data_IF_152202316150
#
_entry.id   IF_152202316150
#
_cell.length_a   1.000
_cell.length_b   1.000
_cell.length_c   1.000
_cell.angle_alpha   90.00
_cell.angle_beta   90.00
_cell.angle_gamma   90.00
#
_symmetry.space_group_name_H-M   'P 1'
#
loop_
_entity.id
_entity.type
_entity.pdbx_description
1 polymer ?
#
# COMPACT_ATOMS: atom_id res chain seq x y z
N UNK A 1 6.32 -16.50 -25.22
CA UNK A 1 5.21 -17.22 -24.57
C UNK A 1 4.19 -15.81 -23.44
N UNK A 2 4.30 -15.27 -23.42
CA UNK A 2 3.78 -14.42 -22.27
C UNK A 2 2.89 -13.23 -23.40
N UNK A 3 2.70 -13.53 -24.90
CA UNK A 3 2.19 -12.29 -25.18
C UNK A 3 0.82 -12.82 -25.79
N UNK A 4 0.38 -14.28 -25.65
CA UNK A 4 -1.22 -14.43 -25.64
C UNK A 4 -1.85 -13.78 -24.64
N UNK A 5 -1.07 -14.36 -23.26
CA UNK A 5 -1.84 -13.59 -21.82
C UNK A 5 -1.75 -12.20 -22.04
N UNK A 6 -0.83 -11.61 -22.59
CA UNK A 6 -1.18 -9.98 -22.58
C UNK A 6 -2.13 -9.95 -23.77
N UNK A 7 -2.56 -10.67 -24.91
CA UNK A 7 -3.24 -10.46 -26.09
C UNK A 7 -4.73 -10.83 -25.29
N UNK A 8 -4.90 -11.56 -24.73
CA UNK A 8 -6.16 -11.78 -23.97
C UNK A 8 -6.45 -11.20 -22.67
N UNK A 9 -5.68 -10.56 -22.57
CA UNK A 9 -5.69 -9.37 -20.85
C UNK A 9 -6.77 -8.04 -21.94
N UNK A 10 -5.55 -7.78 -22.75
CA UNK A 10 -6.06 -6.79 -23.63
C UNK A 10 -7.64 -6.77 -24.26
N UNK A 11 -7.94 -8.10 -24.55
CA UNK A 11 -9.20 -8.10 -25.47
C UNK A 11 -10.47 -7.95 -24.21
N UNK A 12 -9.75 -8.50 -22.69
CA UNK A 12 -10.63 -8.82 -21.96
C UNK A 12 -11.05 -7.12 -21.34
N UNK A 13 -10.40 -6.21 -21.21
CA UNK A 13 -10.09 -4.77 -21.07
C UNK A 13 -11.06 -4.14 -22.13
N UNK A 14 -10.92 -4.34 -23.88
CA UNK A 14 -11.17 -3.67 -24.62
C UNK A 14 -11.00 -2.13 -24.73
N UNK A 15 -11.70 -1.47 -25.26
CA UNK A 15 -11.27 -0.21 -25.44
C UNK A 15 -12.21 0.90 -24.62
N UNK A 16 -13.63 -0.02 -24.40
CA UNK A 16 -14.33 1.08 -23.61
C UNK A 16 -14.27 0.92 -21.83
N UNK A 17 -13.39 0.11 -21.53
CA UNK A 17 -13.45 -0.14 -19.99
C UNK A 17 -12.24 0.72 -19.22
N UNK A 18 -12.18 1.35 -18.41
CA UNK A 18 -11.58 2.25 -17.28
C UNK A 18 -10.49 1.12 -16.72
N UNK A 19 -11.23 -0.12 -16.23
CA UNK A 19 -10.10 -0.81 -15.52
C UNK A 19 -11.54 -2.25 -15.57
N UNK A 20 -11.01 -3.28 -15.12
CA UNK A 20 -11.29 -4.65 -15.34
C UNK A 20 -12.75 -5.20 -14.95
N UNK A 21 -13.40 -4.07 -13.88
CA UNK A 21 -14.50 -4.31 -13.18
C UNK A 21 -15.21 -3.38 -13.43
N UNK A 22 -14.82 -2.19 -14.06
CA UNK A 22 -16.04 -0.92 -14.73
C UNK A 22 -15.01 0.43 -14.41
N UNK A 23 -15.94 1.33 -13.56
CA UNK A 23 -14.76 2.18 -13.65
C UNK A 23 -13.97 2.72 -12.68
N UNK A 24 -13.78 1.76 -11.29
CA UNK A 24 -13.05 2.03 -10.23
C UNK A 24 -11.74 0.69 -10.24
N UNK A 25 -10.89 1.12 -10.18
CA UNK A 25 -10.07 -0.13 -9.55
C UNK A 25 -9.91 -1.16 -8.59
N UNK A 26 -9.95 -2.47 -9.24
CA UNK A 26 -10.05 -2.95 -7.94
C UNK A 26 -8.64 -4.23 -7.61
N UNK A 27 -9.23 -5.15 -7.03
CA UNK A 27 -7.77 -5.77 -6.29
C UNK A 27 -6.53 -6.57 -7.53
N UNK A 28 -7.80 -7.05 -8.28
CA UNK A 28 -6.93 -7.71 -9.83
C UNK A 28 -6.97 -6.16 -10.69
N UNK A 29 -7.13 -4.92 -10.49
CA UNK A 29 -6.36 -4.25 -11.38
C UNK A 29 -5.40 -3.36 -10.73
N UNK A 30 -4.58 -3.53 -9.54
CA UNK A 30 -3.99 -3.47 -8.66
C UNK A 30 -2.46 -4.38 -9.26
N UNK A 31 -2.67 -5.96 -9.20
CA UNK A 31 -2.22 -7.02 -9.19
C UNK A 31 -1.73 -6.91 -10.47
N UNK A 32 -2.10 -6.72 -11.90
CA UNK A 32 -2.40 -6.28 -13.06
C UNK A 32 -1.51 -5.25 -13.64
N UNK A 33 -1.54 -4.31 -12.82
CA UNK A 33 -0.92 -3.33 -12.61
C UNK A 33 1.00 -3.26 -12.27
N UNK A 34 0.89 -4.16 -11.17
CA UNK A 34 2.22 -4.60 -10.69
C UNK A 34 2.88 -5.21 -11.64
N UNK A 35 2.37 -6.21 -12.35
CA UNK A 35 2.63 -7.06 -13.47
C UNK A 35 3.25 -6.62 -15.06
N UNK A 36 2.58 -5.27 -15.14
CA UNK A 36 2.20 -4.61 -16.43
C UNK A 36 3.93 -3.63 -16.16
N UNK A 37 3.76 -2.62 -15.00
CA UNK A 37 4.79 -2.12 -14.92
C UNK A 37 5.77 -2.28 -15.01
N UNK A 38 6.31 -3.46 -14.24
CA UNK A 38 7.77 -4.10 -14.45
C UNK A 38 8.31 -3.84 -16.10
N UNK A 39 7.54 -4.22 -16.89
CA UNK A 39 7.59 -4.32 -18.20
C UNK A 39 8.14 -2.98 -19.00
N UNK A 40 7.53 -2.02 -18.26
CA UNK A 40 7.21 -0.97 -19.07
C UNK A 40 8.13 0.19 -18.57
N UNK A 41 8.69 0.22 -16.67
CA UNK A 41 9.31 1.09 -15.82
C UNK A 41 10.63 0.26 -15.57
N UNK A 42 10.91 -0.79 -15.51
CA UNK A 42 12.48 -1.38 -15.31
C UNK A 42 12.80 -1.26 -16.80
N UNK A 43 14.19 -0.53 -16.52
CA UNK A 43 14.70 -0.36 -17.84
C UNK A 43 15.81 -1.57 -18.23
N UNK A 44 14.87 -2.53 -18.31
CA UNK A 44 15.02 -3.40 -19.08
C UNK A 44 15.01 -4.45 -20.70
N UNK A 45 15.66 -4.59 -21.64
CA UNK A 45 15.17 -5.11 -22.51
C UNK A 45 13.93 -6.22 -22.46
N UNK A 46 12.64 -6.08 -22.88
CA UNK A 46 12.12 -6.97 -22.32
C UNK A 46 11.20 -7.52 -24.00
N UNK A 47 11.00 -8.66 -24.60
CA UNK A 47 10.22 -8.39 -25.77
C UNK A 47 8.85 -7.96 -25.73
N UNK A 48 8.39 -8.35 -24.40
CA UNK A 48 7.09 -7.95 -24.06
C UNK A 48 6.90 -6.60 -24.14
N UNK A 49 7.62 -5.74 -23.42
CA UNK A 49 7.52 -4.26 -23.62
C UNK A 49 7.45 -3.80 -25.25
N UNK A 50 8.03 -4.18 -26.33
CA UNK A 50 7.93 -3.97 -27.72
C UNK A 50 6.29 -4.58 -27.82
N UNK A 51 5.88 -5.50 -27.85
CA UNK A 51 4.50 -6.27 -28.23
C UNK A 51 3.66 -5.89 -27.68
N UNK A 52 3.63 -4.76 -26.19
CA UNK A 52 2.63 -4.06 -25.79
C UNK A 52 2.56 -2.69 -26.30
N UNK A 53 3.56 -2.01 -26.51
CA UNK A 53 3.91 -0.96 -27.80
C UNK A 53 3.00 -1.45 -29.28
N UNK A 54 3.16 -2.26 -29.81
CA UNK A 54 2.66 -2.52 -31.26
C UNK A 54 1.48 -3.10 -30.76
N UNK A 55 1.06 -4.02 -29.89
CA UNK A 55 0.23 -5.02 -30.42
C UNK A 55 -1.01 -4.60 -29.48
N UNK A 56 -0.79 -4.51 -28.21
CA UNK A 56 -1.40 -3.71 -27.00
C UNK A 56 -1.57 -2.91 -26.37
N UNK A 57 -1.54 -1.33 -27.29
CA UNK A 57 -1.61 0.17 -26.88
C UNK A 57 -2.36 0.54 -25.43
N UNK A 58 -3.45 -0.31 -25.72
CA UNK A 58 -4.83 -0.12 -24.77
C UNK A 58 -3.68 -0.36 -23.13
N UNK A 59 -3.06 -1.92 -23.34
CA UNK A 59 -2.62 -1.91 -22.06
C UNK A 59 -1.81 -0.83 -21.61
N UNK A 60 -1.16 -0.01 -22.43
CA UNK A 60 0.22 0.66 -21.87
C UNK A 60 -0.63 2.09 -21.46
N UNK A 61 -1.61 2.41 -21.59
CA UNK A 61 -2.99 3.56 -21.33
C UNK A 61 -3.73 3.31 -20.49
N UNK A 62 -3.55 1.80 -20.52
CA UNK A 62 -4.06 1.48 -18.50
C UNK A 62 -3.68 1.70 -18.01
N UNK A 63 -1.99 0.95 -17.82
CA UNK A 63 -1.25 1.32 -16.87
C UNK A 63 -0.37 2.53 -16.37
N UNK A 64 -0.47 3.65 -17.48
CA UNK A 64 -0.33 4.75 -16.89
C UNK A 64 -1.24 5.72 -16.70
N UNK A 65 -2.91 5.37 -17.05
CA UNK A 65 -4.05 5.82 -16.23
C UNK A 65 -4.01 5.25 -14.72
N UNK A 66 -3.28 4.41 -14.43
CA UNK A 66 -3.43 3.58 -13.25
C UNK A 66 -2.54 4.63 -12.30
N UNK A 67 -1.69 4.46 -12.74
CA UNK A 67 -0.35 4.97 -12.56
C UNK A 67 -0.67 6.61 -11.51
N UNK A 68 -0.84 7.59 -13.04
CA UNK A 68 -1.57 8.73 -12.90
C UNK A 68 -2.42 9.25 -11.30
N UNK A 69 -3.60 8.14 -11.73
CA UNK A 69 -4.56 7.88 -10.89
C UNK A 69 -4.56 8.16 -9.40
N UNK A 70 -3.76 7.24 -8.95
CA UNK A 70 -3.37 6.48 -8.04
C UNK A 70 -1.57 6.68 -7.24
N UNK A 71 -0.80 7.19 -8.07
CA UNK A 71 1.05 7.48 -7.97
C UNK A 71 1.30 9.01 -8.56
N UNK A 72 0.21 9.96 -8.44
CA UNK A 72 0.22 10.91 -8.98
C UNK A 72 1.91 11.82 -8.64
N UNK A 73 2.29 11.43 -7.88
CA UNK A 73 3.98 11.86 -7.43
C UNK A 73 5.03 10.77 -8.17
N UNK A 74 4.70 9.95 -8.39
CA UNK A 74 5.70 8.44 -9.24
C UNK A 74 6.68 9.31 -9.71
N UNK A 75 6.76 10.31 -10.86
CA UNK A 75 8.04 10.23 -10.73
C UNK A 75 9.04 11.39 -10.14
N UNK A 76 8.42 12.29 -9.13
CA UNK A 76 9.18 12.97 -8.25
C UNK A 76 9.88 11.55 -7.23
N UNK A 77 9.12 11.17 -7.01
CA UNK A 77 9.93 9.64 -6.30
C UNK A 77 10.62 8.68 -6.94
N UNK A 78 10.26 8.47 -8.38
CA UNK A 78 11.63 7.71 -9.18
C UNK A 78 12.46 8.47 -9.58
N UNK A 79 13.02 9.66 -9.23
CA UNK A 79 13.72 10.44 -9.65
C UNK A 79 15.23 9.90 -8.95
N UNK A 80 16.24 9.80 -9.90
CA UNK A 80 17.46 8.67 -9.12
C UNK A 80 17.88 8.96 -8.26
N UNK A 81 17.66 8.23 -6.83
CA UNK A 81 18.52 8.44 -6.08
C UNK A 81 20.19 7.95 -6.48
N UNK A 82 20.86 9.27 -5.93
CA UNK A 82 22.31 8.86 -6.57
C UNK A 82 22.96 7.31 -5.84
N UNK A 83 23.50 6.27 -6.34
CA UNK A 83 23.63 5.17 -6.00
C UNK A 83 24.40 5.28 -4.75
N UNK A 84 25.11 5.93 -4.32
CA UNK A 84 25.82 6.36 -3.06
C UNK A 84 24.42 5.96 -2.11
N UNK A 85 24.60 4.55 -1.45
CA UNK A 85 23.88 4.38 -0.23
C UNK A 85 23.28 5.63 1.18
N UNK A 86 25.03 6.35 0.95
CA UNK A 86 25.02 7.86 2.12
C UNK A 86 24.55 9.01 1.82
N UNK A 87 24.23 8.95 1.20
CA UNK A 87 23.34 10.26 0.38
C UNK A 87 21.58 10.06 0.91
N UNK A 88 21.48 8.93 0.72
CA UNK A 88 19.48 8.77 1.06
C UNK A 88 19.30 9.27 2.48
N UNK A 89 18.43 10.30 2.35
CA UNK A 89 17.86 10.79 3.66
C UNK A 89 16.82 9.49 4.49
N UNK A 90 17.95 9.79 5.79
CA UNK A 90 17.48 8.24 7.03
C UNK A 90 15.98 8.29 7.03
N UNK A 91 14.98 7.69 7.11
CA UNK A 91 13.57 7.30 7.01
C UNK A 91 13.20 8.20 8.08
N UNK A 92 12.19 8.69 8.36
CA UNK A 92 12.05 9.47 9.40
C UNK A 92 11.76 7.96 10.36
N UNK A 93 12.43 8.81 11.54
CA UNK A 93 12.36 7.40 12.99
C UNK A 93 10.89 7.80 13.40
N UNK A 94 10.28 6.29 13.23
CA UNK A 94 9.07 6.47 13.66
C UNK A 94 9.60 6.33 14.95
N UNK A 95 8.19 7.12 15.75
CA UNK A 95 8.94 7.39 17.00
C UNK A 95 7.65 6.63 17.38
N UNK A 96 8.07 5.42 18.23
CA UNK A 96 7.08 4.57 18.59
C UNK A 96 6.81 4.95 20.02
N UNK A 97 5.27 5.85 20.39
CA UNK A 97 4.32 6.37 21.41
C UNK A 97 4.32 5.17 21.83
N UNK A 98 5.27 5.92 23.15
CA UNK A 98 5.26 4.86 24.10
C UNK A 98 3.67 4.64 25.28
N UNK A 99 3.92 3.24 24.94
CA UNK A 99 2.60 2.82 25.50
C UNK A 99 2.19 2.79 27.42
N UNK A 100 2.98 3.41 27.59
CA UNK A 100 3.11 3.82 29.30
C UNK A 100 1.94 4.54 30.15
N UNK A 101 0.99 5.50 28.98
CA UNK A 101 -0.40 5.66 29.73
C UNK A 101 -0.98 5.44 29.78
N UNK A 102 -1.11 4.09 29.01
CA UNK A 102 -2.23 3.31 29.41
C UNK A 102 -1.73 1.97 30.66
N UNK A 103 -0.68 2.24 30.98
CA UNK A 103 -0.02 0.95 32.03
C UNK A 103 -0.35 2.03 33.07
N UNK A 104 -0.09 3.07 33.13
CA UNK A 104 -0.26 4.30 34.34
C UNK A 104 -2.05 4.26 34.65
N UNK A 105 -2.77 4.46 33.50
CA UNK A 105 -4.01 4.30 34.16
C UNK A 105 -5.00 3.52 34.56
N UNK A 106 -4.06 2.06 33.96
CA UNK A 106 -4.70 0.62 34.43
C UNK A 106 -4.19 0.83 36.01
N UNK A 107 -3.32 0.72 35.87
CA UNK A 107 -2.85 0.54 37.91
C UNK A 107 -3.48 1.59 38.73
N UNK A 108 -3.45 3.03 38.45
CA UNK A 108 -4.64 4.00 39.05
C UNK A 108 -6.04 3.36 39.52
N UNK A 109 -6.60 2.86 38.18
CA UNK A 109 -8.07 2.19 37.92
C UNK A 109 -7.87 0.99 39.23
N UNK A 110 -6.82 0.28 39.48
CA UNK A 110 -6.70 -0.81 39.87
C UNK A 110 -6.51 -0.21 41.50
N UNK A 111 -5.69 1.01 41.72
CA UNK A 111 -5.55 0.87 43.23
C UNK A 111 -6.66 1.77 43.62
N UNK A 112 -7.45 2.42 42.85
CA UNK A 112 -8.62 2.72 43.70
C UNK A 112 -9.71 1.67 43.91
N UNK A 113 -9.92 0.76 42.99
CA UNK A 113 -10.90 -0.47 43.17
C UNK A 113 -10.84 -1.04 44.30
N UNK A 114 -9.42 -1.60 44.80
CA UNK A 114 -8.68 -2.46 46.19
C UNK A 114 -9.36 -1.77 46.83
N UNK A 115 -8.51 -0.39 46.87
CA UNK A 115 -8.54 0.83 48.17
C UNK A 115 -10.38 0.91 48.77
N UNK A 116 -10.74 0.67 47.63
CA UNK A 116 -12.74 1.06 47.71
C UNK A 116 -13.00 0.14 48.56
N UNK A 117 -12.73 -1.43 48.05
CA UNK A 117 -12.95 -2.69 48.71
C UNK A 117 -12.75 -3.02 50.02
N UNK A 118 -11.45 -2.51 50.21
CA UNK A 118 -11.01 -2.75 51.33
C UNK A 118 -11.19 -1.90 52.37
N UNK A 119 -11.48 -0.50 52.14
CA UNK A 119 -12.22 0.66 53.15
C UNK A 119 -13.77 -0.19 53.30
N UNK A 120 -14.60 -0.42 52.24
CA UNK A 120 -15.65 -0.95 52.45
C UNK A 120 -16.18 -2.07 53.49
N UNK A 121 -14.98 -2.98 53.47
CA UNK A 121 -14.84 -4.26 54.22
C UNK A 121 -14.70 -4.34 55.60
N UNK A 122 -13.65 -2.92 55.68
CA UNK A 122 -13.56 -2.79 56.88
C UNK A 122 -14.63 -1.90 57.58
N UNK A 123 -15.41 -0.79 56.71
CA UNK A 123 -16.72 -0.69 57.65
C UNK A 123 -17.89 -1.52 58.16
N UNK A 124 -17.82 -2.53 57.12
CA UNK A 124 -19.15 -3.53 57.64
C UNK A 124 -18.56 -4.52 58.13
N UNK A 125 -17.77 -4.91 58.78
CA UNK A 125 -17.11 -6.15 60.35
C UNK A 125 -17.49 -5.38 61.34
N UNK A 126 -17.97 -4.43 61.82
CA UNK A 126 -18.55 -3.55 63.17
C UNK A 126 -19.97 -3.85 63.54
N UNK A 127 -20.80 -4.39 63.08
CA UNK A 127 -22.16 -4.71 62.73
C UNK A 127 -22.26 -6.33 63.58
#
# INVERSE_FOLDING_TARGET
FCNQDLQAISDYLGNDKLYLHGTKATTIDCVLFAHLSQFLYVPLDHPQTKYMHENCPNLVEYVNRFRDSYFPDHEEKCKEVPADFSIRPEPPKKTKKSTWYSSRYLALVVAISVGGIAWYVSKNKGK
#
